data_IF_887623055858
#
_entry.id   IF_887623055858
#
_cell.length_a   1.000
_cell.length_b   1.000
_cell.length_c   1.000
_cell.angle_alpha   90.00
_cell.angle_beta   90.00
_cell.angle_gamma   90.00
#
_symmetry.space_group_name_H-M   'P 1'
#
loop_
_entity.id
_entity.type
_entity.pdbx_description
1 polymer ?
#
# COMPACT_ATOMS: atom_id res chain seq x y z
N UNK A 1 -11.48 -4.95 -3.21
CA UNK A 1 -11.44 -4.56 -1.60
C UNK A 1 -9.96 -4.82 -1.59
N UNK A 2 -8.46 -3.89 -2.07
CA UNK A 2 -7.32 -3.88 -1.30
C UNK A 2 -7.96 -1.87 -1.25
N UNK A 3 -7.33 -1.67 -0.25
CA UNK A 3 -7.14 -0.05 -0.03
C UNK A 3 -5.44 0.29 0.49
N UNK A 4 -4.40 1.02 -0.29
CA UNK A 4 -3.32 0.74 -0.29
C UNK A 4 -3.31 2.53 0.05
N UNK A 5 -2.26 2.60 1.47
CA UNK A 5 -1.93 4.18 1.52
C UNK A 5 -0.79 3.68 1.83
N UNK A 6 0.06 4.79 0.81
CA UNK A 6 1.56 4.99 0.62
C UNK A 6 1.67 6.65 2.01
N UNK A 7 2.42 6.20 2.38
CA UNK A 7 3.36 7.50 3.14
C UNK A 7 4.83 7.76 3.19
N UNK A 8 4.78 9.06 2.39
CA UNK A 8 6.36 9.27 1.71
C UNK A 8 6.78 10.33 2.56
N UNK A 9 8.00 10.57 2.57
CA UNK A 9 8.84 11.87 3.22
C UNK A 9 8.60 12.76 1.78
N UNK A 10 8.79 14.19 1.65
CA UNK A 10 8.52 15.23 0.59
C UNK A 10 9.85 15.15 -0.10
N UNK A 11 9.66 15.31 -1.02
CA UNK A 11 10.81 15.80 -1.76
C UNK A 11 10.84 14.94 -3.29
N UNK A 12 9.75 14.01 -3.63
CA UNK A 12 9.68 13.63 -4.40
C UNK A 12 8.53 14.16 -5.78
N UNK A 13 9.31 13.83 -7.27
CA UNK A 13 8.37 14.81 -8.08
C UNK A 13 7.13 14.28 -8.12
N UNK A 14 6.02 14.70 -9.43
CA UNK A 14 4.56 14.35 -9.48
C UNK A 14 4.77 13.13 -10.67
N UNK A 15 5.65 12.81 -10.86
CA UNK A 15 6.01 11.57 -12.00
C UNK A 15 6.20 10.41 -11.11
N UNK A 16 7.16 10.65 -10.09
CA UNK A 16 7.87 9.69 -8.74
C UNK A 16 6.39 9.44 -8.42
N UNK A 17 5.32 10.33 -7.92
CA UNK A 17 4.53 10.04 -7.04
C UNK A 17 3.36 8.77 -7.58
N UNK A 18 3.20 9.41 -9.18
CA UNK A 18 1.92 8.89 -10.13
C UNK A 18 2.83 7.23 -10.50
N UNK A 19 4.09 7.54 -10.48
CA UNK A 19 4.54 5.42 -10.98
C UNK A 19 4.12 5.08 -9.20
N UNK A 20 4.18 5.63 -8.18
CA UNK A 20 3.83 5.18 -6.74
C UNK A 20 2.75 4.36 -6.63
N UNK A 21 1.66 5.16 -7.19
CA UNK A 21 0.99 5.36 -7.67
C UNK A 21 -0.06 4.44 -8.15
N UNK A 22 0.41 4.10 -9.13
CA UNK A 22 -0.06 3.60 -10.73
C UNK A 22 0.93 1.56 -10.40
N UNK A 23 2.01 1.68 -9.98
CA UNK A 23 2.76 0.91 -9.48
C UNK A 23 2.09 0.26 -8.56
N UNK A 24 1.32 0.84 -7.83
CA UNK A 24 1.17 -0.36 -6.11
C UNK A 24 -0.48 -0.94 -6.40
N UNK A 25 -0.89 -0.48 -7.55
CA UNK A 25 -2.51 -0.83 -8.12
C UNK A 25 -2.07 -1.97 -8.89
N UNK A 26 -0.89 -2.29 -9.82
CA UNK A 26 -0.62 -2.97 -10.43
C UNK A 26 -0.20 -3.95 -9.79
N UNK A 27 0.75 -3.98 -8.57
CA UNK A 27 1.04 -4.55 -7.79
C UNK A 27 0.37 -5.52 -7.40
N UNK A 28 -0.89 -4.86 -6.58
CA UNK A 28 -2.18 -5.51 -6.10
C UNK A 28 -2.77 -6.54 -7.08
N UNK A 29 -3.04 -6.16 -8.00
CA UNK A 29 -3.87 -6.74 -8.73
C UNK A 29 -3.01 -7.89 -9.50
N UNK A 30 -1.67 -7.91 -9.65
CA UNK A 30 -1.12 -9.16 -10.02
C UNK A 30 -0.77 -10.19 -8.65
N UNK A 31 -0.30 -9.30 -7.69
CA UNK A 31 -0.43 -10.44 -6.26
C UNK A 31 -1.49 -11.07 -5.56
N UNK A 32 -2.66 -10.41 -5.78
CA UNK A 32 -3.34 -11.06 -5.02
C UNK A 32 -4.93 -11.24 -5.96
N UNK A 33 -4.54 -10.68 -6.97
CA UNK A 33 -5.96 -11.11 -8.08
C UNK A 33 -6.93 -10.06 -7.68
N UNK A 34 -6.33 -8.98 -7.43
CA UNK A 34 -8.08 -8.44 -6.85
C UNK A 34 -8.20 -7.69 -7.96
N UNK A 35 -9.89 -7.79 -8.25
CA UNK A 35 -10.60 -6.80 -9.72
C UNK A 35 -9.87 -5.55 -9.69
N UNK A 36 -9.71 -4.42 -10.49
CA UNK A 36 -8.82 -3.42 -10.86
C UNK A 36 -10.23 -2.59 -9.71
N UNK A 37 -11.37 -2.64 -10.06
CA UNK A 37 -12.17 -1.73 -10.03
C UNK A 37 -12.38 -1.43 -8.46
N UNK A 38 -11.67 -2.41 -7.86
CA UNK A 38 -11.84 -3.09 -6.26
C UNK A 38 -10.79 -2.27 -5.57
N UNK A 39 -9.15 -1.48 -5.98
CA UNK A 39 -8.34 -1.22 -5.96
C UNK A 39 -8.37 0.04 -5.50
N UNK A 40 -8.03 0.79 -4.44
CA UNK A 40 -8.06 2.15 -4.23
C UNK A 40 -6.23 2.38 -3.76
N UNK A 41 -5.65 3.35 -4.06
CA UNK A 41 -3.89 3.76 -3.94
C UNK A 41 -4.67 5.11 -3.12
N UNK A 42 -3.75 5.27 -2.02
CA UNK A 42 -3.82 6.40 -1.33
C UNK A 42 -2.60 7.14 -1.06
N UNK A 43 -2.07 8.43 -1.29
CA UNK A 43 -0.41 8.62 -1.12
C UNK A 43 -0.40 10.05 0.17
N UNK A 44 0.05 10.01 1.16
CA UNK A 44 0.34 10.70 2.33
C UNK A 44 1.90 11.19 2.03
N UNK A 45 2.05 12.51 2.13
CA UNK A 45 3.25 13.08 2.15
C UNK A 45 3.75 13.82 3.26
N UNK A 46 4.72 13.15 4.05
CA UNK A 46 5.03 13.86 5.19
C UNK A 46 6.26 15.14 4.97
N UNK A 47 5.88 16.04 5.58
CA UNK A 47 6.71 17.03 5.71
C UNK A 47 8.04 17.24 6.11
N UNK A 48 9.14 17.18 5.50
CA UNK A 48 10.45 17.48 6.37
C UNK A 48 10.75 17.28 7.69
N UNK A 49 11.21 16.76 8.28
CA UNK A 49 11.42 17.13 9.72
C UNK A 49 10.72 16.39 10.47
N UNK A 50 9.22 15.94 10.26
CA UNK A 50 8.09 14.81 10.92
C UNK A 50 8.51 13.82 10.88
N UNK A 51 9.66 12.92 10.42
CA UNK A 51 9.76 11.64 10.48
C UNK A 51 10.90 11.24 10.84
N UNK A 52 11.32 10.58 12.06
CA UNK A 52 12.66 10.74 12.80
C UNK A 52 12.70 9.04 12.55
N UNK A 53 13.50 8.30 11.86
CA UNK A 53 14.03 7.31 11.12
C UNK A 53 15.26 7.14 12.10
N UNK A 54 14.87 5.92 13.25
CA UNK A 54 16.26 5.17 14.08
C UNK A 54 16.74 6.56 14.66
N UNK A 55 16.42 7.62 15.11
CA UNK A 55 16.94 8.52 15.85
C UNK A 55 17.04 9.73 15.11
N UNK A 56 17.25 9.77 13.65
CA UNK A 56 17.62 10.62 12.68
C UNK A 56 16.80 11.40 12.19
N UNK A 57 16.76 12.95 11.97
CA UNK A 57 15.65 13.20 11.02
C UNK A 57 16.33 13.47 9.74
N UNK A 58 15.74 14.21 8.10
CA UNK A 58 16.12 14.33 7.42
C UNK A 58 16.32 12.93 6.05
N UNK A 59 16.20 11.92 6.60
CA UNK A 59 15.95 10.78 5.88
C UNK A 59 14.77 10.30 4.98
N UNK A 60 15.24 9.94 4.10
CA UNK A 60 13.94 9.64 2.95
C UNK A 60 13.17 8.62 3.58
N UNK A 61 11.80 8.28 3.61
CA UNK A 61 11.16 7.25 3.73
C UNK A 61 10.03 6.70 2.84
N UNK A 62 9.29 5.40 2.73
CA UNK A 62 8.57 4.85 2.16
C UNK A 62 7.84 4.22 3.27
N UNK A 63 7.02 3.97 3.62
CA UNK A 63 5.83 2.89 4.11
C UNK A 63 4.56 2.69 3.28
N UNK A 64 4.23 1.03 2.87
CA UNK A 64 2.84 1.20 2.48
C UNK A 64 2.25 0.05 3.42
N UNK A 65 0.60 0.38 4.00
CA UNK A 65 -0.06 -0.20 4.25
C UNK A 65 -1.18 -1.05 3.26
N UNK A 66 -1.40 -2.14 3.42
CA UNK A 66 -2.46 -2.73 2.74
C UNK A 66 -3.51 -3.20 3.39
N UNK A 67 -4.87 -2.47 3.28
CA UNK A 67 -5.70 -3.51 4.03
C UNK A 67 -6.86 -3.63 2.77
N UNK A 68 -7.11 -5.36 3.65
CA UNK A 68 -7.72 -6.24 2.62
C UNK A 68 -8.58 -6.81 3.73
N UNK A 69 -9.63 -7.66 3.22
CA UNK A 69 -10.50 -8.51 3.50
C UNK A 69 -9.61 -10.49 3.51
N UNK A 70 -9.90 -10.58 5.05
CA UNK A 70 -9.18 -11.92 5.47
C UNK A 70 -9.27 -12.62 3.89
N UNK A 71 -8.98 -13.74 3.67
CA UNK A 71 -8.86 -15.15 2.88
C UNK A 71 -7.98 -15.15 2.20
N UNK A 72 -6.28 -14.39 1.74
CA UNK A 72 -5.66 -14.20 1.07
C UNK A 72 -3.99 -15.33 1.41
N UNK A 73 -3.90 -15.97 0.73
CA UNK A 73 -2.44 -17.04 1.49
C UNK A 73 -1.91 -16.36 1.90
N UNK A 74 -0.61 -17.18 2.24
CA UNK A 74 0.70 -16.69 2.55
C UNK A 74 1.63 -16.21 1.59
N UNK A 75 1.40 -17.11 0.90
CA UNK A 75 2.25 -17.31 -0.64
C UNK A 75 1.85 -15.77 -1.42
N UNK A 76 0.34 -15.32 -1.58
CA UNK A 76 -0.05 -14.53 -1.83
C UNK A 76 0.46 -13.05 -1.42
N UNK A 77 0.72 -13.26 -0.39
CA UNK A 77 0.67 -12.18 0.88
C UNK A 77 2.57 -11.64 0.61
N UNK A 78 3.10 -12.84 0.41
CA UNK A 78 4.68 -12.32 0.51
C UNK A 78 4.88 -11.70 -0.71
N UNK A 79 4.16 -12.55 -1.99
CA UNK A 79 4.29 -11.94 -3.02
C UNK A 79 4.24 -10.57 -3.33
N UNK A 80 2.90 -9.70 -2.44
CA UNK A 80 2.20 -8.75 -2.33
C UNK A 80 3.42 -7.64 -2.02
N UNK A 81 4.24 -8.39 -0.87
CA UNK A 81 5.08 -7.33 0.19
C UNK A 81 6.24 -7.34 -0.95
N UNK A 82 6.60 -8.62 -1.83
CA UNK A 82 8.04 -8.27 -2.23
C UNK A 82 7.74 -7.41 -3.70
N UNK A 83 6.39 -7.38 -4.26
CA UNK A 83 6.20 -6.61 -5.58
C UNK A 83 5.77 -5.04 -5.08
N UNK A 84 5.25 -4.73 -3.71
CA UNK A 84 5.23 -3.37 -2.85
C UNK A 84 6.77 -2.83 -2.77
N UNK A 85 7.30 -3.60 -2.23
CA UNK A 85 8.67 -3.04 -2.18
C UNK A 85 9.76 -2.84 -3.18
N UNK A 86 9.68 -3.51 -4.33
CA UNK A 86 10.20 -3.33 -5.73
C UNK A 86 10.02 -2.28 -5.85
N UNK A 87 8.44 -2.07 -6.66
CA UNK A 87 7.86 -0.62 -6.87
C UNK A 87 8.42 0.65 -5.88
N UNK A 88 8.32 0.08 -4.73
CA UNK A 88 8.41 1.78 -3.78
C UNK A 88 9.75 2.00 -4.47
N UNK A 89 10.83 1.52 -4.28
CA UNK A 89 12.41 1.28 -4.59
C UNK A 89 12.51 1.75 -6.08
N UNK A 90 12.12 1.08 -7.39
CA UNK A 90 12.07 1.80 -8.48
C UNK A 90 11.62 3.29 -8.26
N UNK A 91 10.34 3.36 -8.19
CA UNK A 91 9.53 4.99 -8.42
C UNK A 91 10.43 5.97 -7.98
N UNK A 92 11.09 5.69 -6.58
CA UNK A 92 11.96 7.02 -5.69
C UNK A 92 13.10 6.34 -5.66
N UNK A 93 13.82 5.90 -6.28
CA UNK A 93 15.09 5.49 -6.29
C UNK A 93 15.71 5.49 -5.29
N UNK A 94 15.00 4.48 -4.47
CA UNK A 94 15.92 4.16 -3.15
C UNK A 94 15.95 2.63 -2.75
N UNK A 95 16.80 2.16 -1.69
CA UNK A 95 17.38 1.10 -1.89
C UNK A 95 15.68 0.27 -1.06
N UNK A 96 15.71 -1.01 -1.31
CA UNK A 96 14.90 -1.61 -0.73
C UNK A 96 14.69 -1.84 0.84
N UNK A 97 15.80 -2.06 1.28
CA UNK A 97 16.21 -1.98 2.84
C UNK A 97 15.01 -1.17 3.20
N UNK A 98 15.12 -0.01 2.79
CA UNK A 98 14.42 1.69 3.22
C UNK A 98 12.62 1.65 3.58
N UNK A 99 12.40 0.65 2.30
CA UNK A 99 10.93 -0.15 2.16
C UNK A 99 10.27 -0.60 3.09
N UNK A 100 8.98 -0.26 3.72
CA UNK A 100 8.48 -1.02 4.54
C UNK A 100 7.34 -1.13 4.01
N UNK A 101 6.53 -2.28 4.30
CA UNK A 101 4.81 -2.95 3.91
C UNK A 101 4.61 -3.59 4.81
N UNK A 102 3.18 -3.31 5.34
CA UNK A 102 2.53 -3.79 6.82
C UNK A 102 1.19 -4.21 5.56
N UNK A 103 1.01 -5.58 6.02
CA UNK A 103 -0.61 -5.68 5.49
C UNK A 103 -1.99 -5.79 6.71
N UNK A 104 -2.86 -5.82 6.50
CA UNK A 104 -3.53 -5.82 7.61
C UNK A 104 -5.14 -6.03 7.04
N UNK A 105 -5.13 -7.55 7.20
CA UNK A 105 -6.46 -8.49 6.56
C UNK A 105 -7.31 -8.04 7.98
N UNK A 106 -9.00 -7.99 7.55
CA UNK A 106 -9.77 -7.94 8.59
C UNK A 106 -11.07 -9.16 8.05
N UNK A 107 -11.85 -9.40 8.85
CA UNK A 107 -12.95 -10.34 8.24
C UNK A 107 -14.22 -9.40 8.01
N UNK A 108 -14.73 -10.33 7.20
CA UNK A 108 -16.15 -9.54 5.95
C UNK A 108 -16.81 -8.81 6.89
N UNK A 109 -17.09 -8.74 7.74
CA UNK A 109 -18.35 -8.30 8.58
C UNK A 109 -17.26 -6.72 8.86
N UNK A 110 -16.11 -6.59 9.28
CA UNK A 110 -15.80 -5.05 9.24
C UNK A 110 -15.49 -4.55 8.03
N UNK A 111 -15.58 -4.60 7.11
CA UNK A 111 -16.20 -4.27 5.57
C UNK A 111 -17.03 -3.44 5.46
N UNK A 112 -16.93 -2.07 5.31
CA UNK A 112 -18.37 -1.35 4.53
C UNK A 112 -18.44 -0.91 3.30
N UNK A 113 -19.65 -1.86 2.71
CA UNK A 113 -19.53 -1.47 1.30
C UNK A 113 -20.43 -0.25 1.24
N UNK A 114 -20.31 0.04 -0.53
CA UNK A 114 -21.17 0.82 -1.21
C UNK A 114 -22.94 0.84 -0.50
N UNK A 115 -23.56 1.79 -0.44
CA UNK A 115 -24.60 1.92 0.55
C UNK A 115 -24.88 1.62 1.91
N UNK A 116 -23.40 1.42 2.64
CA UNK A 116 -23.32 1.32 4.40
C UNK A 116 -23.66 -0.54 4.18
N UNK A 117 -23.81 -1.47 3.83
CA UNK A 117 -24.05 -2.84 3.72
C UNK A 117 -22.43 -3.00 4.01
N UNK A 118 -22.30 -4.10 5.02
CA UNK A 118 -20.88 -5.19 5.01
C UNK A 118 -20.57 -6.03 4.06
N UNK A 119 -19.48 -6.57 3.48
CA UNK A 119 -19.43 -7.06 2.61
C UNK A 119 -19.81 -8.51 3.01
N UNK A 120 -19.93 -9.28 4.28
CA UNK A 120 -20.74 -10.23 5.00
C UNK A 120 -21.72 -10.43 4.52
N UNK A 121 -22.54 -9.36 4.39
CA UNK A 121 -24.21 -9.57 4.15
C UNK A 121 -23.91 -9.18 2.47
N UNK A 122 -23.14 -9.07 2.13
CA UNK A 122 -23.35 -8.96 0.48
C UNK A 122 -23.04 -10.36 0.21
N UNK A 123 -22.70 -11.14 0.91
CA UNK A 123 -21.91 -12.19 0.40
C UNK A 123 -20.40 -12.50 -0.41
N UNK A 124 -19.94 -11.53 0.33
CA UNK A 124 -18.86 -11.39 -0.58
C UNK A 124 -17.42 -12.32 0.63
#
# INVERSE_FOLDING_TARGET
MPYVTITATEGYSEEQKKRLLQGSSDAVVASIGAPLSSVRVLLHTIPAGHYLNAGEFNTPGLMFVVDFIEGRSDAQKDALIAALSKVGAEAVNMPESEVRVRLVDFPKSNMGMAGGVSARAMGR
#
